data_IF_521491204851
#
_entry.id   IF_521491204851
#
_cell.length_a   1.000
_cell.length_b   1.000
_cell.length_c   1.000
_cell.angle_alpha   90.00
_cell.angle_beta   90.00
_cell.angle_gamma   90.00
#
_symmetry.space_group_name_H-M   'P 1'
#
loop_
_entity.id
_entity.type
_entity.pdbx_description
1 polymer ?
#
# COMPACT_ATOMS: atom_id res chain seq x y z
N UNK A 1 3.18 12.28 2.07
CA UNK A 1 3.29 13.30 0.55
C UNK A 1 2.54 14.19 0.54
N UNK A 2 2.33 15.18 -0.77
CA UNK A 2 1.53 16.27 -0.76
C UNK A 2 0.34 15.52 -0.34
N UNK A 3 -1.00 16.65 0.44
CA UNK A 3 -2.17 16.15 0.64
C UNK A 3 -3.29 16.24 -0.67
N UNK A 4 -2.55 16.64 -2.06
CA UNK A 4 -3.43 16.48 -3.52
C UNK A 4 -2.48 15.16 -3.89
N UNK A 5 -1.73 14.61 -3.47
CA UNK A 5 -1.46 13.25 -4.26
C UNK A 5 -2.33 12.31 -4.79
N UNK A 6 -2.74 11.95 -5.26
CA UNK A 6 -3.27 10.67 -6.19
C UNK A 6 -2.74 9.56 -5.90
N UNK A 7 -3.34 8.45 -5.49
CA UNK A 7 -3.04 6.57 -5.48
C UNK A 7 -2.09 6.66 -6.98
N UNK A 8 -2.63 6.55 -8.06
CA UNK A 8 -2.14 6.83 -9.18
C UNK A 8 -0.16 7.40 -9.16
N UNK A 9 -0.36 8.69 -8.04
CA UNK A 9 1.31 8.89 -8.14
C UNK A 9 1.74 8.53 -6.92
N UNK A 10 1.06 8.09 -5.67
CA UNK A 10 2.17 6.76 -5.10
C UNK A 10 2.07 5.74 -6.39
N UNK A 11 1.35 4.62 -6.83
CA UNK A 11 1.93 3.90 -7.67
C UNK A 11 3.28 3.97 -8.51
N UNK A 12 2.96 4.88 -9.30
CA UNK A 12 4.41 5.81 -9.93
C UNK A 12 5.60 6.00 -9.07
N UNK A 13 5.42 6.45 -7.94
CA UNK A 13 6.56 6.28 -7.02
C UNK A 13 7.37 4.97 -6.71
N UNK A 14 6.20 4.24 -6.39
CA UNK A 14 6.53 2.69 -6.28
C UNK A 14 7.64 1.83 -7.18
N UNK A 15 6.93 2.78 -8.95
CA UNK A 15 7.29 1.57 -10.16
C UNK A 15 8.58 3.05 -10.40
N UNK A 16 9.11 4.02 -9.74
CA UNK A 16 10.15 4.80 -10.08
C UNK A 16 11.06 4.89 -9.36
N UNK A 17 10.91 5.36 -8.28
CA UNK A 17 11.56 5.74 -7.14
C UNK A 17 12.39 4.34 -6.23
N UNK A 18 11.20 3.84 -6.36
CA UNK A 18 11.46 2.62 -5.15
C UNK A 18 11.33 1.40 -5.79
N UNK A 19 11.26 1.16 -7.29
CA UNK A 19 11.66 0.10 -7.81
C UNK A 19 12.84 -1.23 -7.27
N UNK A 20 13.64 -0.64 -6.67
CA UNK A 20 14.88 -1.52 -5.83
C UNK A 20 14.58 -1.70 -4.03
N UNK A 21 13.56 -0.47 -3.92
CA UNK A 21 13.82 -0.61 -2.77
C UNK A 21 12.11 -1.27 -1.83
N UNK A 22 12.44 -1.87 -0.63
CA UNK A 22 11.04 -2.01 -0.01
C UNK A 22 10.78 -1.11 0.66
N UNK A 23 9.51 -0.62 1.12
CA UNK A 23 8.80 0.37 1.13
C UNK A 23 7.79 -0.05 2.43
N UNK A 24 7.33 0.08 3.53
CA UNK A 24 5.96 0.74 4.16
C UNK A 24 4.96 1.99 3.53
N UNK A 25 3.78 1.65 3.59
CA UNK A 25 2.78 3.04 3.37
C UNK A 25 1.50 2.92 4.19
N UNK A 26 1.08 4.35 4.32
CA UNK A 26 -0.26 3.95 4.99
C UNK A 26 -0.97 5.42 3.85
N UNK A 27 -1.89 4.71 3.36
CA UNK A 27 -2.84 5.17 2.04
C UNK A 27 -4.12 5.73 2.42
N UNK A 28 -4.79 6.57 2.80
CA UNK A 28 -6.18 6.76 2.81
C UNK A 28 -6.29 6.67 1.23
N UNK A 29 -6.61 5.71 0.93
CA UNK A 29 -7.65 5.21 -0.24
C UNK A 29 -9.37 6.04 -0.50
N UNK A 30 -9.33 6.88 -1.09
CA UNK A 30 -11.02 7.20 -0.68
C UNK A 30 -11.59 7.07 -2.55
N UNK A 31 -12.88 6.42 -2.52
CA UNK A 31 -13.53 6.23 -3.75
C UNK A 31 -14.97 6.50 -3.83
N UNK A 32 -15.62 7.62 -4.69
CA UNK A 32 -16.55 7.77 -5.11
C UNK A 32 -17.36 6.53 -5.60
N UNK A 33 -18.36 5.84 -5.21
CA UNK A 33 -19.03 4.45 -5.85
C UNK A 33 -20.18 5.21 -6.75
N UNK A 34 -20.65 4.68 -7.70
CA UNK A 34 -21.75 5.46 -8.84
C UNK A 34 -23.07 6.03 -8.28
N UNK A 35 -23.60 5.83 -7.13
CA UNK A 35 -24.57 6.02 -5.83
C UNK A 35 -24.05 7.57 -5.76
N UNK A 36 -22.81 8.22 -6.01
CA UNK A 36 -22.65 9.28 -5.61
C UNK A 36 -21.90 9.19 -4.01
N UNK A 37 -22.01 8.40 -3.43
CA UNK A 37 -21.53 7.43 -1.77
C UNK A 37 -19.66 7.99 -2.02
N UNK A 38 -19.17 8.73 -0.88
CA UNK A 38 -17.52 8.71 -0.98
C UNK A 38 -17.12 7.51 0.39
N UNK A 39 -16.30 6.86 -0.04
CA UNK A 39 -15.90 5.70 0.59
C UNK A 39 -14.40 5.94 1.30
N UNK A 40 -14.25 6.01 2.69
CA UNK A 40 -12.52 5.89 2.06
C UNK A 40 -11.67 4.36 3.67
N UNK A 41 -11.06 4.34 2.94
CA UNK A 41 -10.04 3.39 3.77
C UNK A 41 -8.85 3.80 4.34
N UNK A 42 -8.29 3.42 5.41
CA UNK A 42 -6.90 3.62 5.70
C UNK A 42 -6.65 2.00 5.48
N UNK A 43 -5.41 1.73 4.45
CA UNK A 43 -4.75 0.73 4.03
C UNK A 43 -3.30 0.74 4.21
N UNK A 44 -2.65 -0.46 4.52
CA UNK A 44 -1.21 -0.13 5.26
C UNK A 44 -0.52 -1.55 3.94
N UNK A 45 0.17 -0.43 3.28
CA UNK A 45 0.88 -1.38 2.50
C UNK A 45 2.44 -1.63 2.33
N UNK A 46 2.75 -3.07 2.70
CA UNK A 46 3.97 -3.18 2.78
C UNK A 46 4.34 -3.43 0.79
N UNK A 47 5.20 -3.17 0.31
CA UNK A 47 5.73 -2.62 -0.62
C UNK A 47 7.30 -4.04 -0.78
N UNK A 48 7.74 -5.09 -1.44
CA UNK A 48 8.77 -5.75 -1.10
C UNK A 48 9.10 -5.95 -2.89
N UNK A 49 9.94 -5.18 -3.68
CA UNK A 49 9.96 -5.51 -4.90
C UNK A 49 11.02 -6.64 -5.07
N UNK A 50 11.21 -7.72 -5.96
CA UNK A 50 11.91 -8.68 -5.82
C UNK A 50 13.51 -8.16 -6.28
N UNK A 51 13.61 -6.96 -7.08
CA UNK A 51 14.60 -6.39 -7.10
C UNK A 51 15.41 -5.72 -5.91
N UNK A 52 14.62 -5.78 -5.03
CA UNK A 52 15.26 -5.09 -3.61
C UNK A 52 16.22 -5.78 -2.97
N UNK A 53 17.62 -5.42 -2.13
CA UNK A 53 18.48 -5.95 -1.87
C UNK A 53 17.58 -7.31 -1.12
N UNK A 54 18.37 -8.52 -0.97
CA UNK A 54 17.88 -9.51 -0.37
C UNK A 54 17.17 -9.35 1.64
N UNK A 55 18.56 -8.37 1.81
CA UNK A 55 18.82 -8.44 3.49
C UNK A 55 17.20 -7.08 3.45
N UNK A 56 17.30 -6.45 2.51
CA UNK A 56 16.16 -5.84 2.95
C UNK A 56 14.60 -6.33 3.24
N UNK A 57 14.29 -7.06 1.90
CA UNK A 57 13.04 -7.57 2.04
C UNK A 57 13.21 -8.81 3.26
N UNK A 58 14.40 -9.07 3.97
CA UNK A 58 14.22 -9.73 4.78
C UNK A 58 14.01 -9.01 6.54
N UNK A 59 14.62 -7.32 6.17
CA UNK A 59 14.16 -7.02 7.60
C UNK A 59 12.67 -6.38 7.45
N UNK A 60 12.24 -6.36 6.33
CA UNK A 60 10.97 -5.62 5.46
C UNK A 60 10.02 -6.66 6.01
N UNK A 61 9.97 -7.97 5.98
CA UNK A 61 9.06 -9.03 5.95
C UNK A 61 8.84 -9.49 7.75
N UNK A 62 10.18 -9.74 8.28
CA UNK A 62 10.26 -9.79 9.74
C UNK A 62 9.96 -8.56 10.21
N UNK A 63 9.73 -7.59 10.51
CA UNK A 63 9.37 -6.43 11.10
C UNK A 63 7.77 -6.08 10.86
N UNK A 64 7.46 -6.29 9.66
CA UNK A 64 6.06 -5.97 8.93
C UNK A 64 4.85 -6.05 10.37
N UNK A 65 5.19 -7.54 10.58
CA UNK A 65 3.75 -7.77 11.77
C UNK A 65 4.14 -7.31 13.35
N UNK A 66 5.24 -6.78 13.47
CA UNK A 66 5.50 -5.61 14.74
C UNK A 66 5.17 -3.86 14.33
N UNK A 67 5.22 -3.93 12.92
CA UNK A 67 4.61 -2.15 13.02
C UNK A 67 3.34 -2.31 12.59
N UNK A 68 2.64 -3.11 12.21
CA UNK A 68 1.30 -3.55 11.86
C UNK A 68 0.36 -3.61 13.00
N UNK A 69 1.08 -3.80 14.53
CA UNK A 69 0.53 -4.07 15.55
C UNK A 69 0.06 -2.73 16.11
N UNK A 70 1.42 -1.66 15.91
CA UNK A 70 1.26 -0.07 16.82
C UNK A 70 0.31 0.68 15.72
N UNK A 71 0.10 0.07 14.39
CA UNK A 71 -1.12 1.05 13.71
C UNK A 71 -2.87 0.89 14.19
N UNK A 72 -2.73 1.47 14.59
CA UNK A 72 -4.56 1.63 15.15
C UNK A 72 -5.01 1.54 14.05
N UNK A 73 -6.48 1.57 13.94
CA UNK A 73 -7.46 2.24 12.89
C UNK A 73 -7.25 1.51 11.48
N UNK A 74 -6.44 0.71 10.96
CA UNK A 74 -5.64 0.07 9.78
C UNK A 74 -6.99 -0.41 9.17
N UNK A 75 -8.73 -0.34 8.39
CA UNK A 75 -9.09 -1.07 7.64
C UNK A 75 -8.68 -2.17 6.65
N UNK A 76 -7.92 -1.92 5.94
CA UNK A 76 -7.02 -3.18 5.16
C UNK A 76 -5.26 -3.06 5.47
N UNK A 77 -4.73 -4.40 5.34
CA UNK A 77 -3.69 -4.90 4.75
C UNK A 77 -3.33 -5.22 3.36
N UNK A 78 -1.97 -4.99 3.02
CA UNK A 78 -2.25 -5.70 1.34
C UNK A 78 -0.40 -5.54 1.15
N UNK A 79 -0.13 -6.73 0.64
CA UNK A 79 1.59 -6.72 0.54
C UNK A 79 1.47 -7.08 -1.09
N UNK A 80 2.17 -6.55 -1.54
CA UNK A 80 3.36 -6.63 -3.30
C UNK A 80 4.49 -6.50 -3.44
N UNK A 81 4.75 -7.21 -4.48
CA UNK A 81 6.05 -7.10 -5.18
C UNK A 81 6.08 -6.57 -6.52
N UNK A 82 4.90 -6.34 -6.98
CA UNK A 82 4.79 -5.57 -8.20
C UNK A 82 3.61 -4.52 -7.96
N UNK A 83 3.41 -3.47 -9.18
CA UNK A 83 2.79 -2.43 -8.95
C UNK A 83 1.34 -2.86 -8.96
N UNK A 84 1.36 -4.27 -9.63
CA UNK A 84 -0.14 -4.48 -10.37
C UNK A 84 -0.77 -5.49 -8.95
N UNK A 85 0.69 -6.24 -8.28
CA UNK A 85 -0.26 -6.64 -6.98
C UNK A 85 -0.89 -5.62 -5.77
N UNK A 86 -0.28 -4.29 -5.83
CA UNK A 86 -0.48 -3.48 -5.12
C UNK A 86 -1.70 -2.78 -5.04
N UNK A 87 -2.13 -2.54 -6.53
CA UNK A 87 -3.13 -1.99 -7.44
C UNK A 87 -4.22 -2.63 -7.41
N UNK A 88 -4.16 -4.04 -7.28
CA UNK A 88 -4.92 -5.23 -7.51
C UNK A 88 -5.50 -5.32 -5.83
N UNK A 89 -4.86 -5.32 -5.47
CA UNK A 89 -5.39 -5.78 -3.57
C UNK A 89 -5.53 -4.25 -2.65
N UNK A 90 -4.96 -3.24 -2.88
CA UNK A 90 -6.18 -2.08 -2.80
C UNK A 90 -7.24 -2.37 -3.14
N UNK A 91 -7.44 -2.46 -4.59
CA UNK A 91 -8.98 -2.76 -5.61
C UNK A 91 -10.11 -3.52 -4.34
N UNK A 92 -9.65 -4.73 -4.65
CA UNK A 92 -10.13 -5.68 -3.70
C UNK A 92 -10.58 -4.92 -2.43
N UNK A 93 -9.61 -5.01 -1.53
CA UNK A 93 -10.20 -4.31 -0.10
C UNK A 93 -10.91 -4.05 -0.21
N UNK A 94 -11.16 -3.15 -1.16
CA UNK A 94 -12.21 -1.87 -1.12
C UNK A 94 -13.67 -2.61 -1.78
N UNK A 95 -13.76 -3.45 -2.42
CA UNK A 95 -15.19 -4.45 -2.28
C UNK A 95 -15.64 -5.27 -1.72
N UNK A 96 -14.44 -5.79 -0.56
CA UNK A 96 -15.03 -6.63 0.61
C UNK A 96 -15.92 -5.93 1.66
N UNK A 97 -16.81 -4.82 1.45
CA UNK A 97 -17.48 -4.29 2.34
C UNK A 97 -18.63 -4.82 2.76
#
# INVERSE_FOLDING_TARGET
GERSATFEDFLEKLRQSYADQCRWAVVDYIRTVEDGTTREKKVFITWCPKQANMRQQMIYKSTTGALRKELVGIGAEVQGSSVEDVEGAVKAAMHHQ
#
